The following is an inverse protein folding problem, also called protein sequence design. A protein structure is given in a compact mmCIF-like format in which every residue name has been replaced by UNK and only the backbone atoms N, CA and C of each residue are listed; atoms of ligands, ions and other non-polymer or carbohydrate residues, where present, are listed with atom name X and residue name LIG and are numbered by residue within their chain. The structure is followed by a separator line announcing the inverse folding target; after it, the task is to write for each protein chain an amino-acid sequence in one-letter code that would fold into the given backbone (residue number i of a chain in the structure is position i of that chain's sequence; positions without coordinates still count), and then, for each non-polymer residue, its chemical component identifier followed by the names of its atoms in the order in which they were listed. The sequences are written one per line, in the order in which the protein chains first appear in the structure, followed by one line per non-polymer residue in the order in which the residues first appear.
data_IF_972436827291
#
_entry.id   IF_972436827291
#
_cell.length_a   1.000
_cell.length_b   1.000
_cell.length_c   1.000
_cell.angle_alpha   90.00
_cell.angle_beta   90.00
_cell.angle_gamma   90.00
#
_symmetry.space_group_name_H-M   'P 1'
#
loop_
_entity.id
_entity.type
_entity.pdbx_description
1 polymer ?
#
# COMPACT_ATOMS: atom_id res chain seq x y z
N UNK A 1 1.26 -7.89 15.06
CA UNK A 1 1.90 -6.33 14.79
C UNK A 1 2.48 -6.42 13.22
N UNK A 2 3.38 -7.41 12.78
CA UNK A 2 3.30 -7.34 11.06
C UNK A 2 2.67 -7.43 9.83
N UNK A 3 1.47 -7.69 10.43
CA UNK A 3 0.71 -7.65 9.55
C UNK A 3 0.17 -6.82 8.86
N UNK A 4 -0.18 -5.24 10.35
CA UNK A 4 -0.29 -4.15 9.90
C UNK A 4 0.73 -3.13 8.75
N UNK A 5 1.46 -3.18 8.87
CA UNK A 5 3.38 -3.24 8.16
C UNK A 5 3.22 -3.72 6.51
N UNK A 6 2.37 -4.96 6.60
CA UNK A 6 2.45 -5.73 5.41
C UNK A 6 1.15 -5.48 4.39
N UNK A 7 0.00 -5.29 5.14
CA UNK A 7 -1.22 -4.54 4.71
C UNK A 7 -0.66 -3.06 4.07
N UNK A 8 -0.34 -2.27 4.58
CA UNK A 8 0.36 -0.84 4.35
C UNK A 8 1.50 -1.47 3.34
N UNK A 9 2.11 -2.21 3.34
CA UNK A 9 3.18 -1.83 2.33
C UNK A 9 2.84 -2.62 1.01
N UNK A 10 1.22 -3.33 1.16
CA UNK A 10 1.12 -4.19 -0.20
C UNK A 10 0.00 -2.68 -0.79
N UNK A 11 -0.58 -2.12 -0.42
CA UNK A 11 -1.34 -0.74 -0.57
C UNK A 11 -0.07 -0.18 -0.97
N UNK A 12 0.44 0.60 -0.60
CA UNK A 12 1.83 1.77 -1.18
C UNK A 12 2.19 0.99 -2.48
N UNK A 13 2.42 -0.37 -2.20
CA UNK A 13 2.98 -0.92 -4.03
C UNK A 13 2.06 -0.51 -5.07
N UNK A 14 0.96 -0.99 -4.62
CA UNK A 14 -0.13 -0.66 -5.36
C UNK A 14 -0.21 -0.25 -6.06
N UNK A 15 -0.68 1.28 -5.27
CA UNK A 15 -0.72 2.37 -5.55
C UNK A 15 0.57 2.90 -6.35
N UNK A 16 1.86 2.65 -6.35
CA UNK A 16 2.55 3.26 -6.68
C UNK A 16 3.25 2.36 -7.84
N UNK A 17 2.60 1.12 -8.38
CA UNK A 17 2.29 0.86 -9.81
C UNK A 17 1.07 0.88 -10.33
N UNK A 18 0.17 1.59 -9.61
CA UNK A 18 -0.73 1.91 -10.51
C UNK A 18 -0.39 3.46 -11.26
N UNK A 19 0.25 4.36 -10.50
CA UNK A 19 0.96 5.62 -10.55
C UNK A 19 1.85 5.52 -11.74
N UNK A 20 2.68 4.45 -11.75
CA UNK A 20 3.52 4.00 -12.89
C UNK A 20 3.26 3.38 -13.90
N UNK A 21 1.91 2.66 -14.42
CA UNK A 21 1.44 2.57 -15.30
C UNK A 21 -0.22 3.25 -15.89
N UNK A 22 -0.60 3.87 -15.14
CA UNK A 22 -1.61 4.90 -15.84
C UNK A 22 -0.74 6.36 -15.96
N UNK A 23 -1.61 6.55 -17.09
CA UNK A 23 -1.04 8.54 -17.63
C UNK A 23 -1.84 9.61 -16.23
N UNK A 24 -1.41 9.27 -15.52
CA UNK A 24 -1.73 10.31 -14.19
C UNK A 24 -0.57 10.91 -13.43
N UNK A 25 -0.48 11.96 -14.28
CA UNK A 25 0.62 12.78 -13.86
C UNK A 25 0.46 14.09 -12.75
N UNK A 26 0.65 13.79 -11.41
CA UNK A 26 0.15 14.92 -10.48
C UNK A 26 1.21 15.28 -9.74
N UNK A 27 1.64 16.24 -8.52
CA UNK A 27 1.99 16.54 -7.85
C UNK A 27 2.10 15.52 -6.36
N UNK A 28 0.99 15.39 -6.23
CA UNK A 28 0.43 14.71 -5.53
C UNK A 28 1.11 12.77 -5.09
N UNK A 29 1.78 12.60 -6.00
CA UNK A 29 1.62 11.08 -5.79
C UNK A 29 1.98 10.62 -4.45
N UNK A 30 3.15 10.92 -3.94
CA UNK A 30 3.67 10.39 -2.70
C UNK A 30 2.18 10.55 -1.45
N UNK A 31 1.59 11.85 -1.44
CA UNK A 31 0.41 11.38 -0.52
C UNK A 31 -0.67 10.36 -1.16
N UNK A 32 -0.47 10.02 -2.63
CA UNK A 32 -1.66 8.95 -2.87
C UNK A 32 -1.36 7.55 -2.54
N UNK A 33 0.27 7.62 -2.48
CA UNK A 33 0.73 6.15 -1.97
C UNK A 33 0.70 6.18 -0.52
N UNK A 34 0.53 7.06 0.03
CA UNK A 34 0.58 6.95 1.85
C UNK A 34 -0.81 6.64 1.84
N UNK A 35 -1.49 7.12 1.20
CA UNK A 35 -3.11 7.68 1.19
C UNK A 35 -3.82 6.23 1.17
N UNK A 36 -3.15 5.24 -0.12
CA UNK A 36 -3.48 4.10 -0.39
C UNK A 36 -2.77 2.97 0.64
N UNK A 37 -1.91 2.97 1.15
CA UNK A 37 -0.85 2.30 2.10
C UNK A 37 -2.03 2.51 3.58
N UNK A 38 -2.36 3.17 3.81
CA UNK A 38 -3.74 3.71 4.83
C UNK A 38 -4.82 3.14 4.24
N UNK A 39 -5.41 3.58 3.03
CA UNK A 39 -6.53 2.42 2.84
C UNK A 39 -6.62 0.95 3.06
N UNK A 40 -5.40 0.15 2.71
CA UNK A 40 -5.33 -1.21 3.05
C UNK A 40 -5.26 -1.50 4.62
N UNK A 41 -5.13 -0.67 5.50
CA UNK A 41 -5.00 -0.78 6.57
C UNK A 41 -6.29 -0.62 7.61
N UNK A 42 -7.46 -0.15 6.77
CA UNK A 42 -9.03 0.25 7.07
C UNK A 42 -9.50 -1.18 7.47
N UNK A 43 -9.37 -1.94 7.04
CA UNK A 43 -10.20 -3.33 7.72
C UNK A 43 -9.42 -3.72 8.93
N UNK A 44 -8.39 -3.35 9.02
CA UNK A 44 -7.48 -3.87 10.48
C UNK A 44 -7.97 -2.96 11.77
N UNK A 45 -8.80 -1.80 11.50
CA UNK A 45 -9.26 -1.09 12.67
C UNK A 45 -9.79 -1.74 13.59
N UNK A 46 -10.73 -3.05 13.42
CA UNK A 46 -11.18 -3.68 14.60
C UNK A 46 -10.34 -4.06 15.26
N UNK A 47 -8.65 -3.80 15.27
CA UNK A 47 -8.12 -4.24 15.91
C UNK A 47 -7.84 -3.28 17.08
N UNK A 48 -8.61 -2.34 16.65
CA UNK A 48 -7.61 -0.80 17.56
C UNK A 48 -9.19 -0.30 18.39
N UNK A 49 -10.10 -0.25 17.88
CA UNK A 49 -11.46 0.22 18.75
C UNK A 49 -12.37 -1.18 19.21
N UNK A 50 -12.56 -0.39 20.29
CA UNK A 50 -13.51 -1.37 20.59
C UNK A 50 -14.85 -1.56 20.13
N UNK A 51 -15.14 -0.54 19.48
CA UNK A 51 -16.63 0.13 18.88
C UNK A 51 -16.55 -0.95 18.03
N UNK A 52 -17.83 -1.15 17.33
CA UNK A 52 -18.37 -2.36 16.49
C UNK A 52 -17.59 -3.23 15.90
N UNK A 53 -17.07 -3.94 16.78
CA UNK A 53 -15.45 -4.78 16.65
C UNK A 53 -16.58 -6.15 15.81
N UNK A 54 -17.39 -6.47 16.09
CA UNK A 54 -18.30 -7.45 15.02
C UNK A 54 -18.28 -7.12 13.49
N UNK A 55 -19.25 -5.91 13.70
CA UNK A 55 -19.56 -5.13 12.06
C UNK A 55 -18.06 -4.97 11.43
N UNK A 56 -17.55 -4.38 12.15
CA UNK A 56 -15.93 -4.18 11.40
C UNK A 56 -15.49 -5.34 11.03
N UNK A 57 -15.14 -6.75 11.89
CA UNK A 57 -14.40 -7.92 11.82
C UNK A 57 -15.03 -8.58 9.98
N UNK A 58 -16.23 -8.45 10.27
CA UNK A 58 -16.94 -9.33 9.37
C UNK A 58 -17.15 -8.33 7.91
N UNK A 59 -17.46 -7.28 7.98
CA UNK A 59 -16.84 -6.52 6.50
C UNK A 59 -15.09 -6.57 6.31
N UNK A 60 -14.21 -6.65 7.04
CA UNK A 60 -12.95 -7.16 6.51
C UNK A 60 -12.37 -8.36 6.01
N UNK A 61 -13.09 -9.31 6.15
CA UNK A 61 -13.43 -10.63 6.01
C UNK A 61 -14.60 -10.84 4.63
N UNK A 62 -15.12 -9.56 4.04
CA UNK A 62 -16.12 -9.63 3.24
C UNK A 62 -15.48 -9.14 1.54
N UNK A 63 -15.85 -9.30 0.55
CA UNK A 63 -16.13 -9.00 -0.40
C UNK A 63 -15.79 -7.43 -0.33
N UNK A 64 -15.97 -6.59 0.49
CA UNK A 64 -15.73 -5.20 0.54
C UNK A 64 -14.36 -5.22 0.87
N UNK A 65 -13.75 -5.81 1.95
CA UNK A 65 -12.84 -5.75 2.41
C UNK A 65 -11.12 -6.34 1.54
N UNK A 66 -11.66 -6.56 -0.19
CA UNK A 66 -10.91 -6.84 -1.11
C UNK A 66 -11.15 -5.66 -2.01
N UNK A 67 -11.40 -4.64 -1.57
CA UNK A 67 -11.50 -3.66 -2.22
C UNK A 67 -10.13 -2.72 -1.55
N UNK A 68 -9.77 -2.76 -0.31
CA UNK A 68 -8.75 -2.55 0.39
C UNK A 68 -7.70 -3.47 0.56
N UNK A 69 -7.19 -3.78 -1.45
CA UNK A 69 -6.19 -4.43 -1.80
C UNK A 69 -6.24 -5.76 -1.59
N UNK A 70 -7.32 -6.14 -1.85
CA UNK A 70 -7.40 -8.14 -1.46
C UNK A 70 -6.83 -8.10 -0.30
N UNK A 71 -7.45 -7.35 0.83
CA UNK A 71 -6.74 -7.65 2.64
C UNK A 71 -7.15 -9.04 2.68
N UNK A 72 -8.27 -9.75 2.64
CA UNK A 72 -8.32 -11.28 2.71
C UNK A 72 -7.75 -12.21 2.07
N UNK A 73 -7.10 -12.05 1.08
CA UNK A 73 -6.10 -12.81 0.45
C UNK A 73 -4.96 -12.85 1.51
N UNK A 74 -4.20 -11.43 1.57
CA UNK A 74 -3.03 -10.93 2.25
C UNK A 74 -3.41 -11.88 3.97
N UNK A 75 -4.28 -11.74 4.42
CA UNK A 75 -4.72 -12.66 5.68
C UNK A 75 -4.71 -13.91 5.80
N UNK A 76 -5.20 -14.56 4.69
CA UNK A 76 -4.75 -15.98 4.68
C UNK A 76 -3.47 -16.37 4.05
N UNK A 77 -2.93 -15.63 3.51
CA UNK A 77 -1.31 -16.46 3.15
C UNK A 77 -0.60 -15.66 4.05
N UNK A 78 -1.02 -14.89 5.01
CA UNK A 78 0.03 -15.07 6.66
C UNK A 78 -1.01 -15.10 8.02
N UNK A 79 -1.21 -16.59 8.06
CA UNK A 79 -2.15 -16.19 9.62
C UNK A 79 -1.21 -16.15 10.48
N UNK A 80 -0.32 -16.21 10.42
CA UNK A 80 0.69 -16.26 11.90
C UNK A 80 1.37 -14.72 11.76
N UNK A 81 1.13 -13.32 11.46
CA UNK A 81 1.70 -12.46 11.88
C UNK A 81 3.11 -12.43 11.77
N UNK A 82 3.70 -13.01 10.62
CA UNK A 82 4.95 -13.29 10.20
C UNK A 82 6.03 -12.18 10.34
N UNK A 83 6.95 -11.62 10.89
CA UNK A 83 7.90 -10.44 10.64
C UNK A 83 8.72 -10.57 9.53
N UNK A 84 8.96 -11.88 8.64
CA UNK A 84 9.27 -12.12 7.53
C UNK A 84 8.77 -11.59 6.38
N UNK A 85 7.37 -11.76 6.55
CA UNK A 85 6.70 -11.42 5.24
C UNK A 85 6.81 -9.88 5.02
N UNK A 86 6.29 -9.30 6.07
CA UNK A 86 6.56 -7.78 6.43
C UNK A 86 7.97 -7.50 6.02
N UNK A 87 9.08 -7.76 6.62
CA UNK A 87 9.67 -7.20 5.57
C UNK A 87 10.24 -7.17 4.40
N UNK A 88 9.67 -8.42 3.89
CA UNK A 88 10.13 -9.04 2.32
C UNK A 88 8.95 -8.04 1.88
N UNK A 89 7.72 -7.47 2.11
CA UNK A 89 6.15 -6.75 1.29
C UNK A 89 6.96 -5.41 1.83
N UNK A 90 7.49 -4.74 2.67
CA UNK A 90 8.32 -3.56 2.55
C UNK A 90 9.80 -3.76 1.73
N UNK A 91 10.52 -5.12 1.78
CA UNK A 91 11.45 -5.03 0.65
C UNK A 91 11.43 -4.53 -0.90
N UNK A 92 10.01 -4.88 -1.05
CA UNK A 92 9.29 -5.37 -2.54
C UNK A 92 8.69 -3.51 -2.12
N UNK A 93 8.01 -2.78 -1.92
CA UNK A 93 7.50 -1.70 -1.63
C UNK A 93 8.63 -0.25 -2.19
N UNK A 94 9.89 -0.64 -0.95
CA UNK A 94 10.66 0.03 -1.41
C UNK A 94 11.49 -0.09 -2.72
N UNK A 95 11.58 -1.19 -3.23
CA UNK A 95 12.17 -1.16 -4.49
C UNK A 95 11.14 -0.67 -5.80
N UNK A 96 10.26 -0.99 -5.26
CA UNK A 96 9.17 -0.77 -6.71
C UNK A 96 9.51 0.82 -6.50
N UNK A 97 9.40 1.08 -5.52
CA UNK A 97 9.50 3.05 -5.36
C UNK A 97 10.83 3.67 -5.91
N UNK A 98 11.68 3.07 -5.44
CA UNK A 98 12.86 3.86 -6.08
C UNK A 98 12.92 3.67 -7.67
N UNK A 99 12.61 1.99 -8.31
CA UNK A 99 12.50 2.20 -9.85
C UNK A 99 11.00 2.82 -10.39
N UNK A 100 10.14 3.45 -9.31
CA UNK A 100 9.09 4.61 -10.03
C UNK A 100 9.99 6.03 -10.30
N UNK A 101 10.58 6.15 -9.05
CA UNK A 101 11.62 7.78 -9.01
C UNK A 101 12.25 8.02 -10.09
N UNK A 102 13.32 6.67 -10.11
CA UNK A 102 13.95 7.04 -11.17
C UNK A 102 13.26 6.85 -12.49
N UNK A 103 11.95 6.20 -13.04
CA UNK A 103 11.39 6.13 -14.08
C UNK A 103 10.51 7.90 -14.10
N UNK A 104 10.31 8.55 -13.59
CA UNK A 104 9.99 9.70 -12.91
C UNK A 104 11.32 10.52 -13.43
N UNK A 105 12.01 10.56 -12.73
CA UNK A 105 13.06 11.62 -13.34
C UNK A 105 13.58 11.59 -14.79
N UNK A 106 13.36 10.83 -15.18
CA UNK A 106 13.85 10.79 -17.03
C UNK A 106 13.03 11.23 -17.82
N UNK A 107 11.81 11.99 -17.26
CA UNK A 107 11.18 12.33 -18.23
C UNK A 107 12.51 13.44 -18.41
N UNK A 108 11.63 14.19 -20.25
CA UNK A 108 12.07 15.27 -20.80
C UNK A 108 12.03 16.38 -20.09
N UNK A 109 12.84 16.99 -19.73
CA UNK A 109 12.65 18.23 -18.81
C UNK A 109 13.23 18.79 -17.47
N UNK A 110 14.53 18.33 -17.55
CA UNK A 110 15.73 19.15 -16.35
C UNK A 110 16.69 19.23 -17.14
N UNK A 111 17.16 19.76 -18.03
CA UNK A 111 18.20 20.36 -18.74
C UNK A 111 17.85 21.85 -18.21
N UNK A 112 17.73 22.47 -16.88
CA UNK A 112 17.40 23.67 -16.62
C UNK A 112 19.06 24.28 -16.40
N UNK A 113 19.21 24.64 -17.41
CA UNK A 113 20.17 26.16 -17.03
C UNK A 113 20.47 26.26 -15.41
N UNK A 114 21.70 25.71 -15.32
CA UNK A 114 22.60 26.18 -14.09
C UNK A 114 24.04 25.55 -14.84
N UNK A 115 24.77 25.96 -15.89
CA UNK A 115 26.09 26.15 -16.18
C UNK A 115 26.02 27.71 -16.63
#
# INVERSE_FOLDING_TARGET
MSLALTHFAAGATGATLLLAYLPVRTRYDATIVVASGCWALLPDVWRVTPIYRGAVRDLSHSALGNVCWLHAVFDRADPTDSARLAAVALGVYLLVTVIYAERRGDGPGVDRERR
#
